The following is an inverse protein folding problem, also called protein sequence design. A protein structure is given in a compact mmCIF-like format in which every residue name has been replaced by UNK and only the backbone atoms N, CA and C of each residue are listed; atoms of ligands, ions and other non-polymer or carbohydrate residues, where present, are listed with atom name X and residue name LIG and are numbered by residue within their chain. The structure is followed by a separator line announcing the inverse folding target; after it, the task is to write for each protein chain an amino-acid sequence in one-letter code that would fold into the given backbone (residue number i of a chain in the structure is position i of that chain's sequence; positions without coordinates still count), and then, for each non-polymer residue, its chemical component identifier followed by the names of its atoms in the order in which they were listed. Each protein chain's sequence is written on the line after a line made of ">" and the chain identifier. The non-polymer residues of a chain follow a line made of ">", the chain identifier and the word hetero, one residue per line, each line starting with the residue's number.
data_IF_153006790900
#
_entry.id   IF_153006790900
#
_cell.length_a   1.000
_cell.length_b   1.000
_cell.length_c   1.000
_cell.angle_alpha   90.00
_cell.angle_beta   90.00
_cell.angle_gamma   90.00
#
_symmetry.space_group_name_H-M   'P 1'
#
loop_
_entity.id
_entity.type
_entity.pdbx_description
1 polymer ?
#
# COMPACT_ATOMS: atom_id res chain seq x y z
N UNK A 1 58.37 -18.64 54.21
CA UNK A 1 58.44 -18.59 52.38
C UNK A 1 57.60 -20.22 52.23
N UNK A 2 56.59 -20.28 51.37
CA UNK A 2 55.62 -19.50 50.71
C UNK A 2 54.41 -20.47 50.48
N UNK A 3 53.09 -19.70 50.85
CA UNK A 3 51.29 -20.69 50.35
C UNK A 3 51.31 -20.15 49.11
N UNK A 4 51.17 -20.76 47.90
CA UNK A 4 50.78 -20.88 46.81
C UNK A 4 49.06 -20.58 47.01
N UNK A 5 48.11 -19.64 46.20
CA UNK A 5 47.28 -19.65 45.84
C UNK A 5 47.01 -19.67 44.63
N UNK A 6 46.23 -20.51 43.76
CA UNK A 6 45.88 -21.26 42.91
C UNK A 6 44.65 -20.16 42.38
N UNK A 7 44.46 -18.80 41.20
CA UNK A 7 43.67 -18.12 40.87
C UNK A 7 42.53 -18.89 39.61
N UNK A 8 42.29 -19.46 39.63
CA UNK A 8 40.59 -20.34 38.86
C UNK A 8 40.64 -18.71 38.24
N UNK A 9 40.47 -18.75 37.02
CA UNK A 9 39.81 -18.02 35.80
C UNK A 9 38.54 -18.52 35.57
N UNK A 10 37.56 -17.49 36.15
CA UNK A 10 35.99 -17.57 35.69
C UNK A 10 35.93 -16.87 34.26
N UNK A 11 36.00 -17.31 32.99
CA UNK A 11 35.71 -17.04 31.59
C UNK A 11 34.55 -16.69 31.92
N UNK A 12 33.86 -15.27 31.75
CA UNK A 12 32.26 -14.88 31.58
C UNK A 12 32.06 -14.51 29.85
N UNK A 13 31.40 -15.51 29.83
CA UNK A 13 31.00 -15.75 28.18
C UNK A 13 29.97 -14.63 28.12
N UNK A 14 30.85 -13.17 27.47
CA UNK A 14 30.23 -12.12 27.17
C UNK A 14 29.36 -12.50 25.70
N UNK A 15 28.07 -13.03 25.71
CA UNK A 15 27.11 -12.84 25.22
C UNK A 15 26.19 -11.59 25.13
N UNK A 16 26.70 -10.65 23.49
CA UNK A 16 26.59 -9.87 22.98
C UNK A 16 24.91 -10.22 22.59
N UNK A 17 23.98 -9.64 22.92
CA UNK A 17 22.81 -9.14 22.11
C UNK A 17 22.84 -9.30 20.68
N UNK A 18 22.65 -10.77 20.34
CA UNK A 18 22.34 -10.62 18.89
C UNK A 18 21.13 -9.51 17.98
N UNK A 19 22.03 -8.25 17.56
CA UNK A 19 21.59 -6.86 16.78
C UNK A 19 21.00 -7.86 15.47
N UNK A 20 20.00 -8.74 15.39
CA UNK A 20 19.48 -9.12 14.30
C UNK A 20 18.86 -7.90 13.61
N UNK A 21 19.68 -7.28 12.52
CA UNK A 21 19.28 -6.36 12.18
C UNK A 21 18.25 -5.87 11.07
N UNK A 22 17.41 -5.24 11.00
CA UNK A 22 16.06 -5.83 10.50
C UNK A 22 16.35 -5.59 9.24
N UNK A 23 15.58 -6.35 8.22
CA UNK A 23 15.70 -7.10 6.90
C UNK A 23 15.44 -5.67 6.49
N UNK A 24 16.32 -5.48 5.38
CA UNK A 24 15.88 -3.96 4.23
C UNK A 24 14.69 -3.99 3.72
N UNK A 25 14.02 -3.03 3.32
CA UNK A 25 13.11 -3.05 2.38
C UNK A 25 13.32 -3.75 1.00
N UNK A 26 12.57 -4.13 0.69
CA UNK A 26 12.90 -5.11 -1.03
C UNK A 26 12.70 -4.17 -1.89
N UNK A 27 13.14 -4.80 -3.07
CA UNK A 27 12.90 -3.67 -4.50
C UNK A 27 12.29 -5.07 -5.48
N UNK A 28 10.83 -4.84 -5.49
CA UNK A 28 10.02 -5.70 -6.20
C UNK A 28 10.22 -5.15 -7.88
N UNK A 29 9.59 -6.00 -8.55
CA UNK A 29 9.54 -5.80 -9.91
C UNK A 29 8.55 -5.12 -10.08
N UNK A 30 7.79 -5.69 -9.68
CA UNK A 30 6.11 -4.95 -9.54
C UNK A 30 5.73 -4.96 -8.15
N UNK A 31 5.17 -3.71 -7.98
CA UNK A 31 4.26 -3.33 -6.97
C UNK A 31 2.65 -3.60 -7.43
N UNK A 32 1.83 -3.68 -7.02
CA UNK A 32 0.20 -3.46 -7.27
C UNK A 32 -0.20 -2.86 -6.21
N UNK A 33 -0.65 -2.06 -6.02
CA UNK A 33 -1.81 -1.28 -4.62
C UNK A 33 -3.31 -1.18 -5.03
N UNK A 34 -4.09 -1.75 -4.15
CA UNK A 34 -5.48 -1.74 -4.34
C UNK A 34 -5.90 -1.59 -3.52
N UNK A 35 -7.11 0.15 -3.40
CA UNK A 35 -7.47 0.77 -2.07
C UNK A 35 -8.92 0.80 -2.37
N UNK A 36 -9.52 -0.01 -0.90
CA UNK A 36 -11.01 -0.21 -0.73
C UNK A 36 -11.15 1.11 0.51
N UNK A 37 -12.43 0.78 1.06
CA UNK A 37 -13.48 2.01 1.37
C UNK A 37 -13.96 1.59 2.52
N UNK A 38 -13.25 2.99 3.36
CA UNK A 38 -14.70 3.45 4.70
C UNK A 38 -14.73 2.13 5.59
N UNK A 39 -13.41 1.09 5.85
CA UNK A 39 -14.18 -0.04 6.59
C UNK A 39 -13.08 -0.38 7.60
N UNK A 40 -13.12 -0.12 8.77
CA UNK A 40 -12.39 -0.06 10.24
C UNK A 40 -11.43 -1.55 10.03
N UNK A 41 -10.56 -1.88 10.96
CA UNK A 41 -9.68 -3.11 10.35
C UNK A 41 -10.69 -4.34 10.98
N UNK A 42 -11.48 -4.26 12.08
CA UNK A 42 -12.45 -5.26 12.99
C UNK A 42 -13.69 -5.67 11.76
N UNK A 43 -14.07 -4.71 10.64
CA UNK A 43 -14.93 -5.04 9.65
C UNK A 43 -14.50 -6.23 8.58
N UNK A 44 -12.99 -5.99 8.38
CA UNK A 44 -12.51 -6.84 8.02
C UNK A 44 -11.54 -7.72 8.17
N UNK A 45 -10.20 -7.75 8.92
CA UNK A 45 -9.83 -8.28 9.39
C UNK A 45 -10.42 -9.39 10.78
N UNK A 46 -10.47 -10.86 10.09
CA UNK A 46 -10.96 -11.98 11.05
C UNK A 46 -12.71 -12.14 10.58
N UNK A 47 -12.71 -11.50 9.49
CA UNK A 47 -14.23 -11.24 9.25
C UNK A 47 -14.70 -12.20 8.14
N UNK A 48 -15.92 -13.10 8.35
CA UNK A 48 -16.04 -14.30 7.76
C UNK A 48 -16.57 -13.56 6.26
N UNK A 49 -17.17 -12.20 6.07
CA UNK A 49 -17.31 -11.57 4.62
C UNK A 49 -16.02 -10.85 4.22
N UNK A 50 -14.97 -11.10 4.92
CA UNK A 50 -13.57 -11.07 4.22
C UNK A 50 -12.57 -12.19 3.60
N UNK A 51 -12.91 -13.55 3.11
CA UNK A 51 -12.36 -14.45 3.47
C UNK A 51 -11.02 -14.69 2.94
N UNK A 52 -11.18 -13.93 1.15
CA UNK A 52 -9.98 -13.87 0.88
C UNK A 52 -8.81 -13.04 1.13
N UNK A 53 -9.54 -11.32 1.24
CA UNK A 53 -8.28 -10.64 2.22
C UNK A 53 -7.39 -11.46 3.15
N UNK A 54 -8.71 -12.33 4.23
CA UNK A 54 -8.16 -12.74 5.77
C UNK A 54 -7.04 -14.04 4.87
N UNK A 55 -7.19 -14.84 3.97
CA UNK A 55 -6.42 -15.64 3.41
C UNK A 55 -4.82 -14.89 2.73
N UNK A 56 -4.45 -13.66 1.80
CA UNK A 56 -3.60 -13.15 1.91
C UNK A 56 -2.93 -12.86 2.86
N UNK A 57 -3.52 -12.02 4.14
CA UNK A 57 -2.94 -11.57 5.05
C UNK A 57 -2.29 -12.93 5.95
N UNK A 58 -3.03 -14.24 5.54
CA UNK A 58 -2.31 -15.83 6.71
C UNK A 58 -0.96 -15.67 5.76
N UNK A 59 -1.33 -15.74 4.77
CA UNK A 59 -0.08 -16.24 3.67
C UNK A 59 1.16 -15.09 3.68
N UNK A 60 0.95 -13.86 4.06
CA UNK A 60 1.69 -12.95 4.16
C UNK A 60 1.76 -11.96 5.06
N UNK A 61 1.99 -10.40 5.38
CA UNK A 61 1.95 -9.86 6.38
C UNK A 61 0.52 -9.00 7.21
N UNK A 62 0.32 -8.89 8.01
CA UNK A 62 -1.26 -7.78 8.42
C UNK A 62 -0.39 -6.55 9.33
N UNK A 63 -0.67 -5.59 8.88
CA UNK A 63 -0.30 -4.33 9.83
C UNK A 63 -1.63 -4.10 11.48
N UNK A 64 -1.49 -4.34 12.36
CA UNK A 64 -2.41 -4.45 13.17
C UNK A 64 -2.11 -3.11 14.02
N UNK A 65 -1.75 -1.83 13.55
CA UNK A 65 -1.76 -0.85 13.87
C UNK A 65 -1.47 0.61 12.54
N UNK A 66 -2.63 0.13 11.61
CA UNK A 66 -2.25 0.75 10.49
C UNK A 66 -3.60 1.91 10.63
N UNK A 67 -3.28 2.99 10.23
CA UNK A 67 -4.42 4.31 10.30
C UNK A 67 -4.53 4.95 9.18
N UNK A 68 -5.34 5.78 8.85
CA UNK A 68 -6.00 6.54 7.58
C UNK A 68 -6.00 8.33 8.63
N UNK A 69 -5.51 8.99 7.59
CA UNK A 69 -4.86 10.29 8.24
C UNK A 69 -6.21 11.50 8.55
N UNK A 70 -7.53 11.24 7.66
CA UNK A 70 -8.22 11.70 8.17
C UNK A 70 -9.82 11.36 7.65
N UNK A 71 -10.49 12.64 7.14
CA UNK A 71 -11.68 12.18 6.58
C UNK A 71 -12.25 13.45 6.14
N UNK A 72 -13.05 13.22 4.55
CA UNK A 72 -13.36 12.06 4.14
C UNK A 72 -12.07 11.78 3.53
N UNK A 73 -12.90 10.24 2.41
CA UNK A 73 -11.72 9.78 1.55
C UNK A 73 -10.81 10.09 0.87
N UNK A 74 -11.20 11.09 0.14
CA UNK A 74 -10.40 11.78 -1.09
C UNK A 74 -9.14 12.31 -0.57
N UNK A 75 -8.75 13.52 0.45
CA UNK A 75 -7.39 13.46 1.06
C UNK A 75 -6.68 12.33 1.50
N UNK A 76 -7.15 11.32 2.08
CA UNK A 76 -6.34 9.91 1.97
C UNK A 76 -5.74 9.83 0.95
N UNK A 77 -6.07 9.62 -0.34
CA UNK A 77 -5.80 8.83 -1.93
C UNK A 77 -4.61 9.88 -2.00
N UNK A 78 -4.48 11.42 -1.72
CA UNK A 78 -3.87 12.34 -1.90
C UNK A 78 -2.41 11.96 -1.02
N UNK A 79 -2.84 11.87 -0.05
CA UNK A 79 -1.89 11.26 1.08
C UNK A 79 -1.21 10.12 1.03
N UNK A 80 -1.55 9.10 0.60
CA UNK A 80 -0.88 8.11 -0.11
C UNK A 80 -0.43 8.21 -1.41
N UNK A 81 -1.04 8.97 -2.44
CA UNK A 81 -0.03 9.57 -3.52
C UNK A 81 1.11 9.76 -3.56
N UNK A 82 1.00 11.05 -2.49
CA UNK A 82 1.83 12.30 -3.03
C UNK A 82 2.27 12.91 -1.20
N UNK A 83 1.93 12.44 -0.37
CA UNK A 83 2.92 12.86 1.08
C UNK A 83 2.08 13.67 1.42
N UNK A 84 1.00 14.23 1.17
CA UNK A 84 0.17 15.35 1.50
C UNK A 84 -1.37 15.58 1.01
N UNK A 85 -2.41 15.83 1.28
CA UNK A 85 -3.85 15.86 1.28
C UNK A 85 -3.69 17.22 0.03
N UNK A 86 -2.93 17.36 -0.59
CA UNK A 86 -2.63 18.68 -1.46
C UNK A 86 -4.14 20.03 -1.28
N UNK A 87 -4.30 20.21 -0.05
CA UNK A 87 -5.20 21.03 0.75
C UNK A 87 -6.78 21.28 0.05
N UNK A 88 -6.63 19.22 -0.37
CA UNK A 88 -8.01 18.64 -0.34
C UNK A 88 -8.83 18.49 1.11
N UNK A 89 -9.62 18.81 1.13
CA UNK A 89 -10.49 18.70 2.66
C UNK A 89 -12.15 18.27 2.38
N UNK A 90 -12.46 17.82 1.23
CA UNK A 90 -14.00 16.87 0.75
C UNK A 90 -13.38 16.23 -0.21
N UNK A 91 -14.77 15.60 -0.79
CA UNK A 91 -14.86 14.41 -1.74
C UNK A 91 -15.63 14.93 -2.88
N UNK A 92 -15.01 16.42 -3.08
CA UNK A 92 -15.34 17.18 -4.62
C UNK A 92 -14.73 16.94 -5.98
N UNK A 93 -15.06 17.08 -6.78
CA UNK A 93 -14.28 16.77 -7.72
C UNK A 93 -13.25 18.06 -8.05
N UNK A 94 -12.21 17.76 -8.17
CA UNK A 94 -11.01 18.47 -7.89
C UNK A 94 -10.99 18.95 -10.29
N UNK A 95 -10.52 19.81 -10.10
CA UNK A 95 -9.74 20.25 -11.68
C UNK A 95 -8.59 19.70 -11.79
N UNK A 96 -8.42 18.88 -13.06
CA UNK A 96 -6.90 17.90 -13.03
C UNK A 96 -6.07 19.06 -13.30
N UNK A 97 -5.30 18.50 -12.74
CA UNK A 97 -3.56 19.25 -13.21
C UNK A 97 -3.55 20.17 -12.32
N UNK A 98 -4.28 20.71 -11.24
CA UNK A 98 -4.24 22.00 -9.87
C UNK A 98 -2.87 22.30 -9.02
N UNK A 99 -2.47 20.47 -8.89
CA UNK A 99 -1.06 20.80 -8.45
C UNK A 99 0.17 19.90 -9.20
N UNK A 100 1.53 20.44 -8.73
CA UNK A 100 2.51 20.05 -9.58
C UNK A 100 3.56 19.66 -9.01
N UNK A 101 2.99 19.38 -7.65
CA UNK A 101 4.02 18.83 -6.45
C UNK A 101 4.52 17.38 -6.53
N UNK A 102 5.77 16.89 -5.85
CA UNK A 102 5.82 15.80 -5.72
C UNK A 102 5.39 14.82 -5.77
N UNK A 103 5.11 13.45 -6.44
CA UNK A 103 4.08 12.21 -6.08
C UNK A 103 4.62 11.27 -6.75
N UNK A 104 4.41 10.33 -6.12
CA UNK A 104 5.04 8.90 -6.12
C UNK A 104 5.46 8.30 -7.67
N UNK A 105 4.47 9.32 -8.61
CA UNK A 105 4.45 8.66 -10.39
C UNK A 105 5.59 9.62 -10.65
N UNK A 106 5.47 10.83 -10.59
CA UNK A 106 6.83 11.58 -10.87
C UNK A 106 8.31 11.44 -10.09
N UNK A 107 8.12 10.37 -8.99
CA UNK A 107 9.07 10.61 -8.27
C UNK A 107 9.99 8.83 -9.22
N UNK A 108 8.95 7.60 -9.73
CA UNK A 108 9.28 6.72 -9.95
C UNK A 108 9.53 6.88 -11.31
N UNK A 109 9.02 7.94 -12.25
CA UNK A 109 10.12 8.58 -13.61
C UNK A 109 11.01 9.39 -13.81
N UNK A 110 11.52 9.59 -12.35
CA UNK A 110 12.82 10.59 -12.00
C UNK A 110 13.89 9.59 -12.19
N UNK A 111 13.42 8.46 -11.33
CA UNK A 111 14.44 7.28 -11.17
C UNK A 111 14.32 6.12 -12.39
N UNK A 112 13.74 6.53 -13.17
CA UNK A 112 13.80 5.78 -14.75
C UNK A 112 12.81 4.25 -14.71
N UNK A 113 12.01 5.01 -13.37
CA UNK A 113 10.93 3.02 -12.83
C UNK A 113 9.42 3.67 -13.40
N UNK A 114 8.34 3.29 -13.70
CA UNK A 114 7.50 3.22 -14.88
C UNK A 114 6.07 2.91 -13.27
N UNK A 115 5.41 3.71 -13.63
CA UNK A 115 4.10 3.61 -13.19
C UNK A 115 3.01 3.69 -13.87
N UNK A 116 1.57 3.45 -13.46
CA UNK A 116 0.41 3.20 -14.00
C UNK A 116 -1.12 2.83 -13.08
N UNK A 117 -2.24 3.26 -13.51
CA UNK A 117 -3.29 2.80 -12.34
C UNK A 117 -4.39 2.12 -13.89
N UNK A 118 -5.12 1.14 -13.15
CA UNK A 118 -6.02 0.65 -13.67
C UNK A 118 -7.38 0.97 -13.00
N UNK A 119 -8.61 1.47 -13.25
CA UNK A 119 -9.73 1.62 -12.93
C UNK A 119 -10.86 1.11 -13.07
N UNK A 120 -11.52 0.44 -12.38
CA UNK A 120 -13.04 -0.77 -12.80
C UNK A 120 -14.21 0.84 -12.92
N UNK A 121 -14.23 0.86 -14.31
CA UNK A 121 -15.88 1.76 -14.70
C UNK A 121 -15.11 2.68 -15.24
N UNK A 122 -13.96 3.06 -15.62
CA UNK A 122 -13.42 4.11 -15.76
C UNK A 122 -14.19 4.41 -17.23
N UNK A 123 -14.18 5.37 -18.19
CA UNK A 123 -15.15 5.29 -19.17
C UNK A 123 -14.22 5.27 -20.47
N UNK A 124 -13.35 5.84 -20.59
CA UNK A 124 -11.83 5.25 -21.36
C UNK A 124 -10.59 5.64 -20.82
N UNK A 125 -9.26 5.08 -21.21
CA UNK A 125 -8.23 5.52 -21.37
C UNK A 125 -8.07 6.89 -20.87
N UNK A 126 -7.22 7.76 -19.37
CA UNK A 126 -6.95 8.90 -19.37
C UNK A 126 -8.26 9.84 -18.87
N UNK A 127 -9.66 9.39 -18.56
CA UNK A 127 -10.60 9.83 -18.68
C UNK A 127 -10.69 10.98 -17.66
N UNK A 128 -10.71 12.01 -17.64
CA UNK A 128 -10.60 13.00 -15.96
C UNK A 128 -12.35 13.25 -15.35
N UNK A 129 -13.18 12.73 -16.36
CA UNK A 129 -14.82 12.71 -15.69
C UNK A 129 -14.62 12.35 -14.28
N UNK A 130 -15.68 13.41 -13.45
CA UNK A 130 -15.90 13.19 -12.23
C UNK A 130 -16.28 12.25 -11.76
N UNK A 131 -17.79 11.68 -13.10
CA UNK A 131 -18.14 10.75 -12.47
C UNK A 131 -18.99 9.79 -14.21
N UNK A 132 -18.77 8.51 -13.81
CA UNK A 132 -19.26 7.24 -14.99
C UNK A 132 -19.93 6.25 -13.89
N UNK A 133 -21.23 6.05 -14.26
CA UNK A 133 -21.55 5.10 -13.72
C UNK A 133 -20.86 4.95 -12.29
N UNK A 134 -20.77 4.01 -11.82
CA UNK A 134 -20.25 3.43 -10.18
C UNK A 134 -18.29 4.26 -10.32
N UNK A 135 -17.89 4.97 -11.52
CA UNK A 135 -16.34 5.21 -11.45
C UNK A 135 -16.77 6.54 -10.48
N UNK A 136 -16.21 6.79 -9.41
CA UNK A 136 -15.60 8.40 -9.57
C UNK A 136 -13.89 9.04 -9.27
N UNK A 137 -13.84 9.58 -9.61
CA UNK A 137 -12.82 10.65 -9.57
C UNK A 137 -11.91 10.77 -8.34
N UNK A 138 -12.73 10.83 -7.18
CA UNK A 138 -12.33 11.02 -5.85
C UNK A 138 -10.99 10.11 -5.53
N UNK A 139 -11.24 8.51 -5.80
CA UNK A 139 -10.15 7.91 -5.76
C UNK A 139 -8.69 7.74 -6.50
N UNK A 140 -8.89 8.73 -7.24
CA UNK A 140 -7.57 9.11 -8.25
C UNK A 140 -6.92 10.26 -8.21
N UNK A 141 -5.94 10.03 -7.23
CA UNK A 141 -5.54 11.37 -6.95
C UNK A 141 -4.95 11.68 -7.89
N UNK A 142 -4.12 11.23 -9.04
CA UNK A 142 -3.37 11.51 -9.96
C UNK A 142 -3.66 12.06 -11.06
N UNK A 143 -4.99 12.54 -10.84
CA UNK A 143 -5.49 13.31 -12.03
C UNK A 143 -5.58 14.83 -11.26
N UNK A 144 -5.50 15.19 -10.18
CA UNK A 144 -4.53 16.12 -9.42
C UNK A 144 -3.63 17.30 -9.53
N UNK A 145 -2.50 16.00 -10.57
CA UNK A 145 -1.48 16.62 -10.79
C UNK A 145 -1.13 16.71 -12.08
N UNK A 146 -0.66 17.86 -12.05
CA UNK A 146 -0.34 18.20 -13.90
C UNK A 146 1.18 17.40 -14.30
N UNK A 147 1.44 16.68 -13.15
CA UNK A 147 2.57 16.49 -13.85
C UNK A 147 2.58 14.80 -14.08
N UNK A 148 1.76 14.02 -13.80
CA UNK A 148 1.18 12.83 -13.85
C UNK A 148 0.38 13.07 -15.31
N UNK A 149 0.99 12.53 -16.51
CA UNK A 149 0.01 12.23 -17.53
C UNK A 149 -1.34 11.44 -17.57
N UNK A 150 -1.94 12.29 -18.16
CA UNK A 150 -3.20 11.21 -18.31
C UNK A 150 -3.71 10.07 -18.69
N UNK A 151 -2.44 9.54 -19.63
CA UNK A 151 -2.46 8.60 -20.23
C UNK A 151 -1.69 7.31 -19.55
N UNK A 152 -1.74 7.48 -18.66
CA UNK A 152 -1.10 6.33 -17.17
C UNK A 152 -2.12 6.11 -16.91
N UNK A 153 -3.57 6.73 -16.70
CA UNK A 153 -4.68 6.07 -16.01
C UNK A 153 -5.30 5.43 -16.91
N UNK A 154 -5.15 3.97 -16.74
CA UNK A 154 -5.88 2.96 -17.55
C UNK A 154 -7.43 2.65 -17.27
N UNK A 155 -8.10 1.99 -18.20
CA UNK A 155 -9.33 0.88 -17.85
C UNK A 155 -8.58 -0.30 -17.10
N UNK A 156 -9.76 -0.92 -16.20
CA UNK A 156 -9.48 -1.99 -15.35
C UNK A 156 -9.27 -3.40 -16.55
N UNK A 157 -9.86 -2.93 -17.81
CA UNK A 157 -9.51 -3.87 -19.20
C UNK A 157 -8.21 -3.79 -19.42
N UNK A 158 -7.96 -3.19 -19.16
CA UNK A 158 -6.26 -3.19 -19.50
C UNK A 158 -5.07 -3.81 -18.43
N UNK A 159 -5.51 -3.92 -17.56
CA UNK A 159 -4.92 -5.05 -16.78
C UNK A 159 -4.50 -6.40 -16.99
N UNK A 160 -3.05 -6.57 -17.43
CA UNK A 160 -2.25 -7.24 -18.04
C UNK A 160 -2.87 -8.89 -17.37
N UNK A 161 -3.37 -9.88 -18.11
CA UNK A 161 -2.62 -11.17 -17.64
C UNK A 161 -1.27 -12.10 -17.52
N UNK A 162 -0.50 -10.87 -18.69
CA UNK A 162 0.68 -11.11 -18.85
C UNK A 162 1.76 -9.91 -17.73
N UNK A 163 1.73 -10.22 -16.76
CA UNK A 163 1.83 -9.72 -15.08
C UNK A 163 3.48 -8.78 -15.15
N UNK A 164 4.57 -9.57 -15.61
CA UNK A 164 5.83 -8.92 -16.04
C UNK A 164 5.46 -7.51 -17.46
N UNK A 165 4.93 -7.35 -17.37
CA UNK A 165 4.58 -6.49 -18.27
C UNK A 165 3.84 -5.11 -17.64
N UNK A 166 3.38 -5.51 -16.34
CA UNK A 166 2.78 -4.55 -15.07
C UNK A 166 4.50 -3.00 -15.22
N UNK A 167 3.77 -2.06 -14.90
CA UNK A 167 4.82 -1.02 -14.39
C UNK A 167 5.44 -1.46 -13.33
N UNK A 168 6.58 -0.96 -12.87
CA UNK A 168 7.30 -1.02 -11.93
C UNK A 168 6.38 -0.54 -10.33
N UNK A 169 5.34 -0.10 -10.46
CA UNK A 169 4.02 0.30 -9.25
C UNK A 169 2.77 0.39 -10.42
N UNK A 170 2.08 -0.13 -9.99
CA UNK A 170 0.55 0.19 -10.14
C UNK A 170 -0.69 0.01 -9.28
N UNK A 171 -1.44 1.14 -9.26
CA UNK A 171 -2.81 1.38 -8.84
C UNK A 171 -3.59 0.66 -9.07
N UNK A 172 -4.86 0.11 -8.30
CA UNK A 172 -5.87 -0.47 -8.86
C UNK A 172 -6.78 -0.44 -8.19
N UNK A 173 -7.99 0.54 -8.99
CA UNK A 173 -8.83 1.49 -8.21
C UNK A 173 -10.12 0.54 -8.60
N UNK A 174 -10.64 -0.34 -7.44
CA UNK A 174 -12.28 -0.51 -7.92
C UNK A 174 -13.54 0.87 -7.64
N UNK A 175 -14.35 -0.15 -8.58
CA UNK A 175 -15.56 0.93 -8.44
C UNK A 175 -16.34 1.10 -7.10
N UNK A 176 -17.05 2.18 -7.23
CA UNK A 176 -17.91 2.42 -5.69
C UNK A 176 -18.46 1.18 -5.52
N UNK A 177 -18.96 0.00 -5.58
CA UNK A 177 -19.19 -0.89 -5.21
C UNK A 177 -18.30 -1.92 -5.07
N UNK A 178 -17.25 -2.52 -5.85
CA UNK A 178 -16.53 -3.21 -5.78
C UNK A 178 -15.41 -2.96 -4.72
N UNK A 179 -14.87 -1.73 -4.47
CA UNK A 179 -14.18 -0.98 -3.58
C UNK A 179 -14.94 -0.74 -2.06
N UNK A 180 -16.11 -1.60 -1.63
CA UNK A 180 -16.95 -1.62 -0.40
C UNK A 180 -17.42 -0.43 -0.11
N UNK A 181 -17.07 0.38 -1.09
CA UNK A 181 -17.99 1.72 -0.50
C UNK A 181 -19.55 1.73 -0.40
N UNK A 182 -20.28 1.63 -1.21
CA UNK A 182 -21.72 1.21 -1.80
C UNK A 182 -22.03 -0.24 -1.29
N UNK A 183 -21.06 -1.34 -1.16
CA UNK A 183 -21.52 -2.32 -1.36
C UNK A 183 -20.87 -3.29 -0.25
N UNK A 184 -21.17 -4.72 0.23
CA UNK A 184 -20.72 -5.34 1.35
C UNK A 184 -19.15 -5.60 1.14
N UNK A 185 -18.32 -5.53 2.66
CA UNK A 185 -17.26 -6.31 2.83
C UNK A 185 -17.29 -7.76 1.61
N UNK A 186 -17.99 -8.45 1.33
CA UNK A 186 -18.33 -9.83 0.89
C UNK A 186 -18.11 -9.64 -0.90
N UNK A 187 -18.59 -8.32 -1.45
CA UNK A 187 -18.47 -7.78 -2.39
C UNK A 187 -17.59 -7.29 -2.77
N UNK A 188 -16.76 -6.64 -2.07
CA UNK A 188 -15.34 -5.65 -2.75
C UNK A 188 -14.12 -7.25 -2.29
N UNK A 189 -14.32 -8.16 -1.53
CA UNK A 189 -13.44 -9.83 -1.28
C UNK A 189 -13.77 -9.91 -2.20
N UNK A 190 -15.00 -10.42 -2.81
CA UNK A 190 -15.20 -11.63 -4.11
C UNK A 190 -14.83 -10.65 -5.61
N UNK A 191 -14.86 -9.56 -5.64
CA UNK A 191 -14.50 -8.59 -6.99
C UNK A 191 -12.81 -8.62 -6.59
N UNK A 192 -12.04 -8.60 -5.44
CA UNK A 192 -10.39 -8.62 -5.14
C UNK A 192 -10.07 -9.68 -5.81
N UNK A 193 -10.63 -11.15 -5.34
CA UNK A 193 -10.42 -12.52 -5.47
C UNK A 193 -10.49 -13.05 -7.37
N UNK A 194 -11.47 -12.20 -7.58
CA UNK A 194 -11.91 -12.73 -9.34
C UNK A 194 -11.00 -11.68 -10.12
N UNK A 195 -10.23 -10.36 -9.78
CA UNK A 195 -9.32 -9.56 -10.44
C UNK A 195 -8.17 -10.16 -10.27
N UNK A 196 -7.58 -9.88 -9.11
CA UNK A 196 -6.29 -10.09 -8.49
C UNK A 196 -5.82 -11.07 -8.08
N UNK A 197 -6.59 -12.23 -8.14
CA UNK A 197 -6.02 -13.25 -7.36
C UNK A 197 -4.85 -14.15 -8.73
N UNK A 198 -5.02 -13.89 -10.11
CA UNK A 198 -4.06 -14.44 -10.54
C UNK A 198 -3.14 -13.57 -10.37
N UNK A 199 -2.64 -12.18 -9.94
CA UNK A 199 -1.98 -11.71 -10.13
C UNK A 199 -1.40 -11.86 -8.80
N UNK A 200 -2.01 -11.75 -7.17
CA UNK A 200 -1.48 -12.49 -6.11
C UNK A 200 -0.97 -14.03 -6.34
N UNK A 201 -1.10 -15.11 -6.68
CA UNK A 201 -0.65 -16.10 -6.51
C UNK A 201 0.74 -16.06 -7.55
N UNK A 202 1.03 -15.28 -8.52
CA UNK A 202 2.19 -15.03 -9.19
C UNK A 202 2.95 -13.68 -8.16
N UNK A 203 2.85 -13.15 -7.91
CA UNK A 203 3.91 -11.76 -7.23
C UNK A 203 3.89 -13.39 -5.71
N UNK A 204 3.24 -14.40 -5.31
CA UNK A 204 4.08 -15.52 -4.34
C UNK A 204 5.59 -16.18 -4.84
N UNK A 205 5.75 -15.88 -5.90
CA UNK A 205 6.74 -16.87 -6.64
C UNK A 205 7.39 -15.79 -7.54
N UNK A 206 7.45 -15.13 -7.45
CA UNK A 206 8.19 -13.64 -8.48
C UNK A 206 8.48 -12.54 -7.44
N UNK A 207 9.61 -11.97 -7.89
CA UNK A 207 10.16 -10.41 -6.91
C UNK A 207 8.95 -9.69 -7.35
N UNK A 208 7.84 -10.00 -6.74
CA UNK A 208 6.38 -8.83 -6.74
C UNK A 208 5.44 -8.85 -5.32
N UNK A 209 4.87 -8.01 -5.50
CA UNK A 209 4.39 -7.01 -4.11
C UNK A 209 2.89 -6.84 -4.44
N UNK A 210 1.50 -7.21 -3.72
CA UNK A 210 0.37 -6.71 -3.78
C UNK A 210 0.35 -6.55 -2.24
N UNK A 211 -0.52 -5.41 -2.15
CA UNK A 211 -0.31 -3.96 -1.09
C UNK A 211 -1.84 -3.98 -1.34
N UNK A 212 -2.83 -4.26 -0.28
CA UNK A 212 -3.88 -4.19 -0.09
C UNK A 212 -4.33 -2.99 1.15
N UNK A 213 -5.21 -2.32 0.63
CA UNK A 213 -5.11 -1.05 1.60
C UNK A 213 -6.48 -0.21 1.50
N UNK A 214 -7.25 0.35 2.68
CA UNK A 214 -7.91 1.18 2.95
C UNK A 214 -7.70 2.70 2.67
N UNK A 215 -9.14 3.47 2.47
CA UNK A 215 -8.70 4.73 2.47
C UNK A 215 -8.71 5.42 3.95
N UNK A 216 -10.23 4.83 4.49
CA UNK A 216 -10.38 5.60 5.73
C UNK A 216 -11.38 4.45 6.51
N UNK A 217 -11.54 4.60 8.14
CA UNK A 217 -12.66 3.58 8.89
C UNK A 217 -13.95 4.03 8.53
N UNK A 218 -15.06 3.58 9.32
CA UNK A 218 -16.24 3.99 9.34
C UNK A 218 -16.13 4.92 9.89
N UNK A 219 -15.74 5.75 10.62
CA UNK A 219 -15.71 7.37 11.76
C UNK A 219 -15.99 6.45 13.14
N UNK A 220 -15.52 5.53 12.74
CA UNK A 220 -16.03 4.56 14.47
C UNK A 220 -15.05 3.87 15.44
N UNK A 221 -13.91 3.67 14.90
CA UNK A 221 -12.61 2.87 14.84
C UNK A 221 -11.22 3.59 14.86
N UNK A 222 -11.46 4.77 15.49
CA UNK A 222 -10.14 5.88 15.22
C UNK A 222 -9.27 5.64 13.66
N UNK A 223 -10.14 5.77 12.68
CA UNK A 223 -9.44 5.80 11.61
C UNK A 223 -8.44 4.70 11.58
N UNK A 224 -8.65 3.14 12.62
CA UNK A 224 -7.67 2.48 12.10
C UNK A 224 -8.18 0.54 11.22
N UNK A 225 -7.03 1.08 9.92
CA UNK A 225 -7.80 0.74 8.60
C UNK A 225 -6.99 -1.11 8.94
N UNK A 226 -7.67 -1.61 7.71
CA UNK A 226 -7.10 -3.23 6.92
C UNK A 226 -5.64 -2.61 6.14
N UNK A 227 -4.43 -3.17 6.27
CA UNK A 227 -3.51 -3.06 5.47
C UNK A 227 -2.57 -4.56 5.64
N UNK A 228 -2.47 -4.66 4.41
CA UNK A 228 -2.15 -6.77 3.89
C UNK A 228 -0.76 -6.00 3.11
N UNK A 229 0.43 -6.60 3.13
CA UNK A 229 1.44 -6.64 2.52
C UNK A 229 1.39 -8.59 1.95
N UNK A 230 1.10 -8.79 0.46
CA UNK A 230 1.83 -10.30 0.07
C UNK A 230 2.57 -10.66 -1.03
N UNK A 231 3.29 -11.25 -1.51
CA UNK A 231 4.02 -11.16 -2.05
C UNK A 231 5.43 -12.21 -1.92
N UNK A 232 6.06 -12.54 -2.61
CA UNK A 232 7.24 -13.41 -2.34
C UNK A 232 8.14 -12.60 -1.12
N UNK A 233 8.97 -11.39 -1.34
CA UNK A 233 9.63 -10.46 -0.38
C UNK A 233 8.69 -10.51 0.82
N UNK A 234 7.67 -10.91 0.92
CA UNK A 234 6.90 -11.18 2.55
C UNK A 234 6.77 -12.39 3.01
N UNK A 235 7.41 -12.16 4.23
CA UNK A 235 7.25 -13.44 5.30
C UNK A 235 6.06 -13.34 6.06
N UNK A 236 5.34 -14.51 5.18
CA UNK A 236 4.03 -15.45 5.59
C UNK A 236 3.79 -15.64 6.71
N UNK A 237 2.44 -15.28 7.48
CA UNK A 237 2.05 -15.16 8.93
C UNK A 237 2.32 -13.94 9.68
N UNK A 238 2.97 -13.30 9.10
CA UNK A 238 3.96 -11.98 9.72
C UNK A 238 2.65 -10.64 10.63
N UNK A 239 3.02 -10.32 11.47
CA UNK A 239 2.36 -8.58 11.93
C UNK A 239 3.21 -8.24 12.03
N UNK A 240 3.20 -7.05 12.08
CA UNK A 240 3.87 -5.89 12.40
C UNK A 240 2.67 -4.55 13.40
N UNK A 241 2.87 -4.43 14.52
CA UNK A 241 2.08 -3.81 16.05
C UNK A 241 2.83 -2.37 16.24
N UNK A 242 4.02 -1.98 14.75
CA UNK A 242 4.23 -0.62 14.80
C UNK A 242 3.62 0.53 14.33
N UNK A 243 3.12 1.54 15.02
CA UNK A 243 2.25 2.29 14.12
C UNK A 243 2.59 2.60 12.53
N UNK A 244 1.37 2.86 11.76
CA UNK A 244 1.89 2.96 10.75
C UNK A 244 0.38 4.34 9.88
N UNK A 245 0.47 4.69 8.93
CA UNK A 245 -0.05 5.51 8.49
C UNK A 245 0.07 5.73 6.86
N UNK A 246 -0.69 6.41 5.81
CA UNK A 246 -0.36 6.40 4.66
C UNK A 246 1.05 7.34 4.10
N UNK A 247 1.23 7.99 4.82
CA UNK A 247 2.58 8.53 4.39
C UNK A 247 3.65 7.24 4.64
N UNK A 248 3.66 6.47 5.85
CA UNK A 248 4.81 5.53 6.33
C UNK A 248 4.64 4.47 4.80
N UNK A 249 3.55 3.91 4.10
CA UNK A 249 3.48 3.54 3.25
C UNK A 249 3.74 3.74 2.02
N UNK A 250 3.32 5.24 1.63
CA UNK A 250 4.27 6.00 0.60
C UNK A 250 5.53 6.25 0.53
N UNK A 251 6.37 6.13 1.87
CA UNK A 251 7.68 5.99 2.62
C UNK A 251 8.38 4.66 1.74
N UNK A 252 7.34 3.42 2.58
CA UNK A 252 7.73 2.14 2.22
C UNK A 252 7.86 1.72 0.42
N UNK A 253 6.94 2.29 -0.43
CA UNK A 253 7.53 2.23 -1.59
C UNK A 253 8.52 3.24 -2.10
N UNK A 254 8.79 4.02 -1.90
CA UNK A 254 9.62 5.06 -2.43
C UNK A 254 10.57 4.55 -2.05
N UNK A 255 11.50 4.40 -0.66
CA UNK A 255 12.29 3.35 -0.26
C UNK A 255 12.87 2.16 -0.86
N UNK A 256 11.44 1.30 -1.29
CA UNK A 256 11.66 0.20 -2.58
C UNK A 256 12.11 0.70 -3.30
N UNK A 257 12.94 1.64 -3.96
CA UNK A 257 12.78 2.41 -5.19
C UNK A 257 13.94 3.29 -4.73
N UNK A 258 14.51 3.78 -3.64
CA UNK A 258 15.62 4.93 -3.68
C UNK A 258 15.07 6.36 -4.30
N UNK A 259 13.90 6.06 -3.98
CA UNK A 259 13.22 7.87 -4.36
C UNK A 259 13.27 9.40 -3.32
N UNK A 260 12.59 10.07 -3.67
CA UNK A 260 12.82 11.49 -3.07
C UNK A 260 12.15 11.95 -1.73
N UNK A 261 11.30 10.91 -1.32
CA UNK A 261 10.02 10.98 -0.73
C UNK A 261 9.23 12.59 -0.72
N UNK A 262 8.01 12.11 -1.44
CA UNK A 262 7.28 12.96 -1.63
C UNK A 262 6.74 13.61 0.08
N UNK A 263 6.25 14.92 0.14
CA UNK A 263 5.47 15.94 1.34
C UNK A 263 5.80 15.01 2.65
N UNK A 264 4.92 15.01 3.26
CA UNK A 264 4.95 13.85 4.93
C UNK A 264 5.61 12.65 5.16
N UNK A 265 5.87 12.28 3.05
CA UNK A 265 6.68 10.88 3.63
C UNK A 265 7.61 10.62 3.63
N UNK A 266 8.50 11.82 3.63
CA UNK A 266 10.49 12.59 4.02
C UNK A 266 10.58 12.52 5.81
N UNK A 267 9.67 12.74 6.24
CA UNK A 267 9.41 12.64 7.39
C UNK A 267 9.16 11.25 8.60
N UNK A 268 8.38 10.38 7.42
CA UNK A 268 7.71 9.15 7.78
C UNK A 268 8.43 7.64 7.97
N UNK A 269 8.05 6.46 8.35
CA UNK A 269 9.20 5.76 8.09
C UNK A 269 8.91 4.31 7.09
N UNK A 270 10.00 3.83 6.66
CA UNK A 270 9.23 2.27 6.40
C UNK A 270 9.10 1.71 7.39
N UNK A 271 8.12 0.77 6.63
CA UNK A 271 7.60 -0.06 7.38
C UNK A 271 8.18 -1.19 7.30
N UNK A 272 9.25 -2.06 8.42
CA UNK A 272 9.52 -2.91 8.74
C UNK A 272 9.24 -3.97 9.87
N UNK A 273 10.20 -5.66 9.64
CA UNK A 273 9.84 -6.90 10.29
C UNK A 273 8.88 -7.62 9.67
N UNK A 274 8.47 -7.33 8.33
CA UNK A 274 7.20 -8.05 7.78
C UNK A 274 8.11 -8.60 6.42
N UNK A 275 9.40 -8.22 6.04
CA UNK A 275 10.11 -8.71 4.64
C UNK A 275 11.09 -10.28 5.12
N UNK A 276 11.03 -11.06 4.03
CA UNK A 276 11.91 -12.43 4.23
C UNK A 276 13.45 -11.20 4.03
N UNK A 277 14.42 -11.89 4.33
CA UNK A 277 15.79 -11.55 4.99
C UNK A 277 16.52 -12.25 3.88
#
# INVERSE_FOLDING_TARGET
>A
MATAFGLAAVSVGLWGPDSSAAAAVPTPDHVVVVVFENHAYSQVMGSSSAPYINSLAAGGASLTASYAETHPSQPNYYALFSGDTQGVTDDSCVTPGFSDEPNLASELVATGRSWASYNESLPAEGSTTCKSGKYAQKHNPWFGFSNVPTSTAHTMSAFPSDYGKLPTVSFVVPNLCSDMHDCSVGTGDTWLKNNLKGYADWAATHNSLLLITFDEDNRLSGNRIPTVFYGQPVKAGSTSGTTCNHYDVLRTIEDMYGTAHAGHAAGAKDITGIWTS
#
